data_IF_995187654394
#
_entry.id   IF_995187654394
#
_cell.length_a   1.000
_cell.length_b   1.000
_cell.length_c   1.000
_cell.angle_alpha   90.00
_cell.angle_beta   90.00
_cell.angle_gamma   90.00
#
_symmetry.space_group_name_H-M   'P 1'
#
loop_
_entity.id
_entity.type
_entity.pdbx_description
1 polymer ?
#
# COMPACT_ATOMS: atom_id res chain seq x y z
N UNK A 1 17.21 -6.37 -13.07
CA UNK A 1 16.65 -7.08 -12.01
C UNK A 1 15.43 -8.14 -12.14
N UNK A 2 15.02 -8.39 -12.92
CA UNK A 2 13.95 -9.79 -12.95
C UNK A 2 14.52 -10.92 -13.06
N UNK A 3 16.06 -11.06 -12.85
CA UNK A 3 17.07 -12.56 -12.98
C UNK A 3 17.18 -12.52 -11.20
N UNK A 4 16.80 -11.66 -10.36
CA UNK A 4 17.65 -11.67 -9.29
C UNK A 4 16.03 -12.36 -8.44
N UNK A 5 15.03 -11.65 -8.77
CA UNK A 5 14.11 -12.14 -8.34
C UNK A 5 13.40 -13.93 -8.18
N UNK A 6 13.53 -13.77 -9.53
CA UNK A 6 13.64 -15.55 -10.32
C UNK A 6 14.68 -16.46 -9.36
N UNK A 7 15.64 -16.14 -9.04
CA UNK A 7 16.76 -17.05 -8.25
C UNK A 7 16.72 -17.01 -6.75
N UNK A 8 16.03 -16.20 -6.14
CA UNK A 8 15.94 -15.73 -4.58
C UNK A 8 14.64 -16.73 -3.99
N UNK A 9 13.32 -17.39 -5.59
CA UNK A 9 12.30 -17.70 -5.25
C UNK A 9 11.94 -19.52 -5.19
N UNK A 10 12.69 -19.49 -4.35
CA UNK A 10 12.55 -20.93 -4.09
C UNK A 10 12.46 -21.25 -2.19
N UNK A 11 11.33 -20.15 -2.51
CA UNK A 11 10.41 -20.61 -1.24
C UNK A 11 8.60 -20.64 -1.51
N UNK A 12 8.14 -22.28 -0.60
CA UNK A 12 6.86 -22.77 -1.01
C UNK A 12 6.22 -21.08 -0.10
N UNK A 13 5.56 -20.66 -1.12
CA UNK A 13 4.38 -19.66 -0.86
C UNK A 13 3.45 -20.36 -0.34
N UNK A 14 2.60 -20.01 0.92
CA UNK A 14 1.90 -20.49 1.55
C UNK A 14 0.55 -19.17 1.25
N UNK A 15 -1.02 -19.62 0.42
CA UNK A 15 -1.59 -18.86 -0.09
C UNK A 15 -2.92 -18.70 0.67
N UNK A 16 -2.63 -19.42 2.07
CA UNK A 16 -3.67 -19.08 3.02
C UNK A 16 -3.03 -18.56 4.23
N UNK A 17 -2.73 -17.17 4.05
CA UNK A 17 -1.82 -16.13 4.82
C UNK A 17 -2.52 -15.21 5.27
N UNK A 18 -2.90 -14.96 6.14
CA UNK A 18 -3.50 -13.55 7.00
C UNK A 18 -2.89 -12.24 6.32
N UNK A 19 -1.31 -12.12 6.18
CA UNK A 19 -1.00 -11.40 5.89
C UNK A 19 -1.48 -11.20 3.97
N UNK A 20 -1.92 -12.31 3.13
CA UNK A 20 -2.13 -12.16 2.02
C UNK A 20 -3.88 -11.79 2.54
N UNK A 21 -4.92 -12.15 3.18
CA UNK A 21 -6.47 -11.58 3.04
C UNK A 21 -6.36 -10.02 3.63
N UNK A 22 -5.30 -9.56 4.42
CA UNK A 22 -4.94 -7.90 5.14
C UNK A 22 -4.58 -7.34 3.43
N UNK A 23 -3.73 -8.19 2.65
CA UNK A 23 -3.47 -6.85 1.24
C UNK A 23 -4.28 -7.07 0.46
N UNK A 24 -5.83 -7.97 0.47
CA UNK A 24 -6.73 -7.67 -0.59
C UNK A 24 -7.99 -7.20 0.07
N UNK A 25 -7.55 -6.79 1.44
CA UNK A 25 -8.33 -5.69 2.16
C UNK A 25 -7.82 -4.46 1.75
N UNK A 26 -6.74 -4.32 2.13
CA UNK A 26 -6.04 -2.77 1.42
C UNK A 26 -6.23 -2.23 0.04
N UNK A 27 -6.29 -3.81 -0.83
CA UNK A 27 -6.79 -3.13 -2.27
C UNK A 27 -8.06 -2.60 -2.21
N UNK A 28 -8.91 -3.74 -1.61
CA UNK A 28 -10.57 -3.01 -1.68
C UNK A 28 -10.76 -1.46 -1.46
N UNK A 29 -10.35 -1.58 0.29
CA UNK A 29 -9.96 -0.27 0.57
C UNK A 29 -9.27 0.63 0.08
N UNK A 30 -8.38 0.47 -1.45
CA UNK A 30 -8.07 1.49 -2.31
C UNK A 30 -9.20 1.49 -3.15
N UNK A 31 -9.09 0.56 -3.71
CA UNK A 31 -10.36 1.04 -4.88
C UNK A 31 -12.07 1.17 -4.43
N UNK A 32 -12.62 1.50 -2.98
CA UNK A 32 -13.74 2.18 -2.75
C UNK A 32 -12.81 3.39 -2.80
N UNK A 33 -12.02 3.93 -2.34
CA UNK A 33 -11.35 5.42 -2.47
C UNK A 33 -11.47 6.27 -4.07
N UNK A 34 -11.11 5.33 -4.60
CA UNK A 34 -11.44 5.39 -6.01
C UNK A 34 -12.51 5.43 -6.56
N UNK A 35 -13.40 4.64 -6.08
CA UNK A 35 -14.72 4.56 -6.63
C UNK A 35 -15.76 5.55 -6.40
N UNK A 36 -15.25 6.54 -4.94
CA UNK A 36 -15.69 7.48 -4.18
C UNK A 36 -15.39 8.78 -5.25
N UNK A 37 -13.76 8.60 -5.51
CA UNK A 37 -13.27 10.08 -6.35
C UNK A 37 -14.02 10.12 -7.46
N UNK A 38 -14.12 9.03 -7.96
CA UNK A 38 -15.03 9.04 -9.76
C UNK A 38 -16.42 9.44 -9.82
N UNK A 39 -17.41 8.83 -8.59
CA UNK A 39 -18.57 9.58 -8.24
C UNK A 39 -18.52 10.63 -7.94
N UNK A 40 -17.40 11.46 -7.18
CA UNK A 40 -16.80 12.60 -7.11
C UNK A 40 -17.25 13.69 -8.01
N UNK A 41 -16.88 13.16 -9.05
CA UNK A 41 -16.52 13.86 -10.28
C UNK A 41 -14.74 14.42 -10.83
N UNK A 42 -14.13 13.52 -10.28
CA UNK A 42 -12.91 13.95 -10.68
C UNK A 42 -12.20 14.87 -9.49
N UNK A 43 -13.18 15.40 -8.24
CA UNK A 43 -12.62 16.22 -7.40
C UNK A 43 -11.48 15.55 -6.55
N UNK A 44 -9.93 16.38 -7.15
CA UNK A 44 -8.68 16.09 -6.37
C UNK A 44 -9.09 15.83 -4.57
N UNK A 45 -10.01 17.29 -4.24
CA UNK A 45 -10.27 17.37 -3.26
C UNK A 45 -10.69 16.42 -2.50
N UNK A 46 -11.97 15.52 -3.04
CA UNK A 46 -12.11 14.48 -2.08
C UNK A 46 -11.34 12.91 -1.99
N UNK A 47 -10.26 13.19 -2.79
CA UNK A 47 -8.90 12.09 -3.04
C UNK A 47 -7.85 12.55 -1.35
N UNK A 48 -8.39 13.77 -1.31
CA UNK A 48 -7.29 14.20 0.10
C UNK A 48 -8.53 14.88 1.16
N UNK A 49 -10.13 14.75 1.36
CA UNK A 49 -10.61 14.50 2.00
C UNK A 49 -10.33 13.39 2.92
N UNK A 50 -9.98 13.82 4.67
CA UNK A 50 -9.84 13.04 5.21
C UNK A 50 -10.95 11.43 5.23
N UNK A 51 -10.43 10.41 5.21
CA UNK A 51 -11.54 9.36 4.74
C UNK A 51 -11.56 8.80 6.21
N UNK A 52 -12.19 9.46 6.97
CA UNK A 52 -12.53 8.91 8.55
C UNK A 52 -11.05 9.58 9.47
N UNK A 53 -10.37 8.63 9.99
CA UNK A 53 -9.54 9.15 11.00
C UNK A 53 -8.25 9.38 9.76
N UNK A 54 -8.24 8.72 8.36
CA UNK A 54 -6.46 8.76 7.97
C UNK A 54 -6.97 9.97 7.43
N UNK A 55 -5.76 10.98 7.11
CA UNK A 55 -5.72 12.30 6.65
C UNK A 55 -5.71 11.97 5.18
N UNK A 56 -4.71 10.74 4.43
CA UNK A 56 -4.42 10.98 3.40
C UNK A 56 -4.69 9.32 3.11
N UNK A 57 -5.72 8.97 2.38
CA UNK A 57 -5.83 7.46 2.37
C UNK A 57 -5.04 6.81 1.22
N UNK A 58 -4.77 7.46 0.29
CA UNK A 58 -4.38 7.37 -1.00
C UNK A 58 -2.86 6.74 -0.75
N UNK A 59 -2.17 7.24 0.23
CA UNK A 59 -0.67 7.04 0.58
C UNK A 59 -0.43 6.11 1.98
N UNK A 60 -1.31 5.85 2.37
CA UNK A 60 -1.61 5.13 3.49
C UNK A 60 -1.85 3.53 3.04
N UNK A 61 -2.51 3.59 1.99
CA UNK A 61 -2.82 2.18 1.62
C UNK A 61 -2.39 1.29 1.18
N UNK A 62 -1.63 1.82 0.23
CA UNK A 62 -0.67 1.34 -0.86
C UNK A 62 0.70 1.17 -0.49
N UNK A 63 0.83 1.56 0.69
CA UNK A 63 2.46 0.82 1.64
C UNK A 63 2.42 -0.55 2.22
N UNK A 64 0.70 0.45 2.96
CA UNK A 64 0.18 -1.09 3.83
C UNK A 64 -0.01 -2.58 2.82
N UNK A 65 -0.55 -2.23 2.35
CA UNK A 65 -0.85 -3.08 0.81
C UNK A 65 0.54 -4.17 0.67
N UNK A 66 1.51 -2.87 0.04
CA UNK A 66 3.28 -3.68 0.18
C UNK A 66 3.93 -4.15 0.86
N UNK A 67 3.97 -3.73 2.33
CA UNK A 67 4.66 -4.17 3.13
C UNK A 67 3.20 -5.52 4.15
N UNK A 68 2.42 -5.96 3.69
CA UNK A 68 1.31 -7.38 4.16
C UNK A 68 2.42 -8.19 3.12
N UNK A 69 2.49 -7.84 1.85
CA UNK A 69 3.37 -8.49 0.92
C UNK A 69 4.22 -8.70 0.98
N UNK A 70 5.33 -7.94 1.43
CA UNK A 70 6.66 -7.99 1.71
C UNK A 70 6.80 -9.02 3.09
N UNK A 71 5.76 -8.81 4.14
CA UNK A 71 6.12 -9.55 5.38
C UNK A 71 5.48 -10.87 4.64
N UNK A 72 4.52 -11.27 4.31
CA UNK A 72 3.58 -12.58 3.61
C UNK A 72 4.73 -13.38 2.67
N UNK A 73 5.77 -12.59 1.42
CA UNK A 73 6.99 -13.12 1.03
C UNK A 73 8.56 -13.76 1.94
N UNK A 74 7.91 -12.91 3.38
CA UNK A 74 9.43 -13.57 4.31
C UNK A 74 10.49 -12.85 3.54
N UNK A 75 10.15 -11.72 3.10
CA UNK A 75 11.31 -10.90 2.48
C UNK A 75 11.75 -9.51 3.41
N UNK A 76 12.69 -9.87 4.46
CA UNK A 76 13.10 -8.90 5.22
C UNK A 76 13.39 -8.01 4.34
N UNK A 77 14.24 -7.81 3.55
CA UNK A 77 15.24 -6.71 2.69
C UNK A 77 13.70 -5.37 2.25
N UNK A 78 12.54 -6.42 1.71
CA UNK A 78 11.70 -5.50 0.94
C UNK A 78 10.67 -5.07 2.11
N UNK A 79 10.63 -5.71 2.96
CA UNK A 79 10.18 -4.93 4.31
C UNK A 79 10.33 -3.80 5.35
N UNK A 80 11.94 -3.84 4.84
CA UNK A 80 12.93 -2.05 5.18
C UNK A 80 12.79 -1.45 4.50
N UNK A 81 12.99 -1.83 3.19
CA UNK A 81 13.01 -0.63 2.25
C UNK A 81 11.19 -0.09 1.93
N UNK A 82 10.27 -0.69 2.41
CA UNK A 82 8.45 -0.23 2.50
C UNK A 82 8.40 0.08 3.66
N UNK A 83 9.16 -0.08 4.70
CA UNK A 83 8.89 0.84 5.82
C UNK A 83 9.51 2.44 5.32
N UNK A 84 10.64 2.53 5.21
CA UNK A 84 11.54 3.60 4.64
C UNK A 84 10.49 4.11 3.63
N UNK A 85 10.40 3.62 2.75
CA UNK A 85 9.22 4.40 1.58
C UNK A 85 8.05 4.86 1.88
N UNK A 86 7.63 4.09 3.20
CA UNK A 86 6.29 4.51 3.68
C UNK A 86 6.28 6.09 4.35
N UNK A 87 7.19 5.93 4.77
CA UNK A 87 7.91 7.04 6.34
C UNK A 87 8.17 8.60 5.08
N UNK A 88 8.75 8.21 4.17
CA UNK A 88 9.32 8.90 3.07
C UNK A 88 8.14 9.65 2.35
N UNK A 89 7.33 8.54 1.65
CA UNK A 89 6.13 8.90 1.13
C UNK A 89 5.01 10.00 1.93
N UNK A 90 4.63 9.62 3.01
CA UNK A 90 3.98 10.14 3.69
C UNK A 90 4.44 11.47 3.99
N UNK A 91 5.47 11.52 4.61
CA UNK A 91 6.10 13.24 5.09
C UNK A 91 5.99 14.08 3.48
N UNK A 92 6.16 13.94 2.32
CA UNK A 92 6.65 14.30 1.12
C UNK A 92 5.21 14.68 1.01
N UNK A 93 4.18 13.81 0.76
CA UNK A 93 2.43 13.97 0.74
C UNK A 93 1.85 14.94 1.86
N UNK A 94 2.38 15.04 3.26
CA UNK A 94 1.87 15.74 3.56
C UNK A 94 2.64 17.76 3.68
N UNK A 95 3.65 17.48 3.18
CA UNK A 95 4.71 18.65 2.73
C UNK A 95 3.97 19.17 1.76
N UNK A 96 3.67 18.27 0.94
CA UNK A 96 2.81 18.70 -0.80
C UNK A 96 1.14 19.46 -0.36
N UNK A 97 0.81 19.29 0.80
CA UNK A 97 -0.52 19.91 0.98
C UNK A 97 -0.13 20.91 1.57
N UNK A 98 0.65 21.57 2.41
CA UNK A 98 1.11 22.38 3.01
C UNK A 98 1.65 23.99 2.01
#
# INVERSE_FOLDING_TARGET
MAAICFLVSRRKINYCSIWFCAGIVFLFLYYIVWTRYFAGGRDTALLEKKFGPIPMPLTVFPVLYFLCAAIWLHNVPAVIFMIIFGIAHNIVSYRSLS
#
